data_IF_927195019766
#
_entry.id   IF_927195019766
#
_cell.length_a   1.000
_cell.length_b   1.000
_cell.length_c   1.000
_cell.angle_alpha   90.00
_cell.angle_beta   90.00
_cell.angle_gamma   90.00
#
_symmetry.space_group_name_H-M   'P 1'
#
loop_
_entity.id
_entity.type
_entity.pdbx_description
1 polymer ?
#
# COMPACT_ATOMS: atom_id res chain seq x y z
N UNK A 1 7.96 12.80 -15.35
CA UNK A 1 8.07 11.53 -15.17
C UNK A 1 7.29 10.18 -15.82
N UNK A 2 7.91 9.71 -16.61
CA UNK A 2 6.87 8.67 -17.02
C UNK A 2 6.09 7.55 -16.82
N UNK A 3 5.24 7.62 -16.26
CA UNK A 3 4.29 6.28 -15.29
C UNK A 3 3.99 5.09 -16.93
N UNK A 4 3.98 3.78 -15.56
CA UNK A 4 3.38 2.89 -16.72
C UNK A 4 2.38 2.38 -15.55
N UNK A 5 0.99 1.58 -16.54
CA UNK A 5 0.04 1.24 -15.81
C UNK A 5 0.12 -0.38 -15.60
N UNK A 6 -0.36 -1.20 -15.36
CA UNK A 6 -0.89 -2.55 -14.92
C UNK A 6 -0.37 -3.54 -16.48
N UNK A 7 -1.27 -2.73 -17.19
CA UNK A 7 -0.96 -3.32 -18.63
C UNK A 7 0.20 -2.81 -19.35
N UNK A 8 1.52 -2.21 -18.77
CA UNK A 8 2.44 -2.07 -19.28
C UNK A 8 2.23 -0.68 -20.46
N UNK A 9 1.31 -0.22 -20.28
CA UNK A 9 1.28 1.50 -21.20
C UNK A 9 1.53 2.40 -20.32
N UNK A 10 2.25 2.99 -21.16
CA UNK A 10 2.86 4.48 -20.60
C UNK A 10 1.39 5.30 -20.11
N UNK A 11 1.29 5.64 -19.18
CA UNK A 11 0.32 6.78 -18.47
C UNK A 11 0.79 7.88 -18.14
N UNK A 12 0.24 8.65 -18.35
CA UNK A 12 0.57 10.25 -17.78
C UNK A 12 -0.54 10.36 -16.54
N UNK A 13 0.64 10.30 -15.49
CA UNK A 13 -0.43 10.97 -13.92
C UNK A 13 -0.37 12.46 -14.74
N UNK A 14 -1.69 12.43 -14.33
CA UNK A 14 -2.11 14.25 -14.39
C UNK A 14 -1.65 14.64 -13.10
N UNK A 15 -1.21 15.97 -13.62
CA UNK A 15 -0.31 17.09 -12.56
C UNK A 15 -0.73 16.99 -11.70
N UNK A 16 -2.48 17.21 -11.59
CA UNK A 16 -2.99 17.17 -10.38
C UNK A 16 -3.01 15.94 -9.23
N UNK A 17 -2.47 15.13 -9.29
CA UNK A 17 -2.29 13.72 -8.98
C UNK A 17 -0.85 14.08 -8.23
N UNK A 18 -0.12 14.64 -8.71
CA UNK A 18 1.20 14.44 -8.56
C UNK A 18 1.24 15.13 -7.26
N UNK A 19 0.36 15.74 -6.65
CA UNK A 19 0.13 16.34 -5.16
C UNK A 19 0.48 15.20 -3.70
N UNK A 20 0.27 14.41 -4.49
CA UNK A 20 -0.44 13.11 -3.39
C UNK A 20 1.26 12.47 -2.84
N UNK A 21 2.20 12.72 -3.60
CA UNK A 21 3.50 12.29 -3.57
C UNK A 21 4.28 13.30 -2.42
N UNK A 22 3.27 14.37 -2.52
CA UNK A 22 4.24 15.24 -1.81
C UNK A 22 3.44 15.50 -0.37
N UNK A 23 5.11 15.10 1.06
CA UNK A 23 4.20 14.93 1.94
C UNK A 23 3.78 16.05 2.94
N UNK A 24 4.02 17.27 2.37
CA UNK A 24 3.73 18.47 3.63
C UNK A 24 2.04 18.57 2.76
N UNK A 25 1.79 18.83 1.46
CA UNK A 25 0.48 18.32 0.98
C UNK A 25 -0.54 17.09 1.51
N UNK A 26 -0.09 15.68 1.54
CA UNK A 26 -0.17 15.29 1.96
C UNK A 26 -1.09 15.36 3.23
N UNK A 27 -0.04 15.33 4.32
CA UNK A 27 -0.32 15.95 6.01
C UNK A 27 -1.10 17.17 5.95
N UNK A 28 -1.30 17.80 5.10
CA UNK A 28 -2.33 19.17 5.68
C UNK A 28 -3.76 18.47 4.98
N UNK A 29 -3.41 17.36 4.22
CA UNK A 29 -5.28 17.07 4.22
C UNK A 29 -5.74 16.39 5.59
N UNK A 30 -4.69 15.17 5.67
CA UNK A 30 -4.84 14.05 6.97
C UNK A 30 -5.07 14.98 8.18
N UNK A 31 -4.54 16.31 8.43
CA UNK A 31 -4.79 16.76 9.49
C UNK A 31 -6.30 17.50 9.39
N UNK A 32 -7.35 17.68 8.65
CA UNK A 32 -8.53 18.46 8.58
C UNK A 32 -9.48 16.95 8.99
N UNK A 33 -8.71 15.34 8.71
CA UNK A 33 -9.62 14.51 9.02
C UNK A 33 -10.12 14.60 10.64
N UNK A 34 -11.40 13.98 11.09
CA UNK A 34 -11.49 13.83 12.79
C UNK A 34 -10.65 12.93 13.09
N UNK A 35 -10.74 12.98 14.24
CA UNK A 35 -9.62 12.56 15.16
C UNK A 35 -9.97 10.82 15.23
N UNK A 36 -11.02 10.69 15.39
CA UNK A 36 -11.94 9.46 15.64
C UNK A 36 -12.21 8.97 14.20
N UNK A 37 -11.38 9.36 13.19
CA UNK A 37 -11.97 8.54 11.97
C UNK A 37 -10.51 7.37 11.61
N UNK A 38 -11.24 6.33 11.27
CA UNK A 38 -10.76 4.94 11.04
C UNK A 38 -8.73 5.32 10.33
N UNK A 39 -8.39 4.69 11.11
CA UNK A 39 -7.04 4.33 10.87
C UNK A 39 -6.33 3.48 10.02
N UNK A 40 -5.67 3.83 8.68
CA UNK A 40 -5.30 3.22 7.80
C UNK A 40 -3.83 3.05 7.97
N UNK A 41 -3.64 1.85 7.34
CA UNK A 41 -1.53 1.22 6.94
C UNK A 41 -1.78 1.49 5.51
N UNK A 42 -0.90 1.77 4.56
CA UNK A 42 -0.81 1.77 3.47
C UNK A 42 0.58 0.71 3.31
N UNK A 43 0.41 0.11 2.00
CA UNK A 43 1.20 -1.06 2.26
C UNK A 43 1.62 -0.95 0.31
N UNK A 44 2.75 -0.95 -0.29
CA UNK A 44 3.63 -0.44 -1.85
C UNK A 44 4.33 -1.77 -2.21
N UNK A 45 4.22 -2.20 -2.99
CA UNK A 45 5.41 -3.66 -3.38
C UNK A 45 5.90 -3.34 -5.06
N UNK A 46 7.24 -3.72 -5.45
CA UNK A 46 7.30 -3.61 -6.52
C UNK A 46 7.39 -5.50 -6.95
N UNK A 47 7.25 -5.87 -8.11
CA UNK A 47 7.18 -7.28 -8.13
C UNK A 47 8.92 -7.21 -9.06
N UNK A 48 8.92 -8.67 -8.46
CA UNK A 48 10.69 -8.82 -8.99
C UNK A 48 10.83 -9.91 -10.16
N UNK A 49 9.81 -9.91 -10.68
CA UNK A 49 9.73 -10.74 -12.42
C UNK A 49 9.57 -9.76 -13.66
N UNK A 50 11.35 -9.43 -14.33
CA UNK A 50 11.01 -9.37 -15.57
C UNK A 50 10.62 -8.62 -16.52
N UNK A 51 11.40 -7.43 -16.49
CA UNK A 51 11.11 -6.82 -17.78
C UNK A 51 10.02 -6.10 -17.87
N UNK A 52 9.71 -5.08 -16.93
CA UNK A 52 9.29 -3.64 -17.19
C UNK A 52 8.46 -3.18 -16.09
N UNK A 53 9.30 -3.06 -14.49
CA UNK A 53 8.94 -3.40 -13.45
C UNK A 53 9.79 -1.69 -13.12
N UNK A 54 8.49 -1.17 -14.11
CA UNK A 54 8.80 0.70 -13.86
C UNK A 54 8.11 1.15 -13.10
N UNK A 55 8.81 1.71 -12.34
CA UNK A 55 8.54 3.09 -11.25
C UNK A 55 7.09 3.10 -11.09
N UNK A 56 6.77 1.74 -10.32
CA UNK A 56 5.13 1.73 -9.56
C UNK A 56 4.64 2.23 -8.26
N UNK A 57 5.78 2.26 -7.30
CA UNK A 57 5.70 2.92 -6.21
C UNK A 57 5.05 4.17 -5.88
N UNK A 58 5.03 5.25 -6.54
CA UNK A 58 4.58 6.84 -6.74
C UNK A 58 3.38 6.35 -7.41
N UNK A 59 2.90 5.62 -7.81
CA UNK A 59 1.36 5.69 -8.71
C UNK A 59 0.28 4.61 -7.35
N UNK A 60 1.18 3.94 -6.86
CA UNK A 60 0.56 2.97 -5.87
C UNK A 60 0.07 3.77 -4.72
N UNK A 61 1.58 4.81 -4.19
CA UNK A 61 1.20 5.64 -3.18
C UNK A 61 0.60 6.29 -3.12
N UNK A 62 0.35 7.62 -4.80
CA UNK A 62 -0.60 7.75 -5.31
C UNK A 62 -2.57 7.85 -4.99
N UNK A 63 -2.68 6.82 -5.64
CA UNK A 63 -3.95 6.38 -5.35
C UNK A 63 -4.56 5.88 -4.33
N UNK A 64 -3.21 4.83 -3.09
CA UNK A 64 -4.05 4.61 -1.98
C UNK A 64 -3.73 5.67 -1.10
N UNK A 65 -3.38 7.03 -1.22
CA UNK A 65 -3.30 8.15 -0.42
C UNK A 65 -4.59 8.82 -0.82
N UNK A 66 -4.40 8.98 -2.06
CA UNK A 66 -6.06 9.45 -2.52
C UNK A 66 -7.12 9.05 -1.68
N UNK A 67 -7.14 7.93 -2.17
CA UNK A 67 -8.33 6.82 -1.96
C UNK A 67 -8.72 7.09 -0.07
N UNK A 68 -7.42 6.62 0.43
CA UNK A 68 -7.81 6.72 1.96
C UNK A 68 -8.22 8.12 2.70
N UNK A 69 -7.90 9.11 1.78
CA UNK A 69 -8.03 10.51 1.60
C UNK A 69 -9.57 10.62 1.63
N UNK A 70 -10.15 10.10 0.32
CA UNK A 70 -11.39 10.29 -0.42
C UNK A 70 -12.71 9.62 0.94
N UNK A 71 -12.27 8.83 1.56
CA UNK A 71 -13.09 7.69 2.29
C UNK A 71 -12.88 8.50 3.93
N UNK A 72 -12.00 9.39 3.96
CA UNK A 72 -11.55 10.22 5.83
C UNK A 72 -11.15 9.54 6.23
N UNK A 73 -10.39 8.31 6.01
CA UNK A 73 -9.11 7.54 6.75
C UNK A 73 -8.00 8.35 7.30
N UNK A 74 -7.89 8.22 8.15
CA UNK A 74 -6.20 8.39 8.84
C UNK A 74 -5.03 8.14 8.81
N UNK A 75 -4.32 7.81 7.80
CA UNK A 75 -2.97 7.15 7.31
C UNK A 75 -1.82 7.28 8.45
N UNK A 76 -2.04 6.23 9.44
CA UNK A 76 -0.86 6.26 10.49
C UNK A 76 0.30 5.25 10.06
N UNK A 77 0.65 4.59 9.23
CA UNK A 77 1.40 3.65 8.36
C UNK A 77 1.68 3.64 7.31
N UNK A 78 3.01 3.92 6.95
CA UNK A 78 3.19 3.92 5.00
C UNK A 78 4.59 2.80 4.96
N UNK A 79 4.72 1.78 4.42
CA UNK A 79 5.45 0.92 4.32
C UNK A 79 5.65 0.36 2.47
N UNK A 80 6.98 0.23 2.00
CA UNK A 80 7.18 0.23 0.95
C UNK A 80 8.24 -0.83 0.54
N UNK A 81 7.98 -1.89 0.15
CA UNK A 81 8.74 -3.42 -0.26
C UNK A 81 9.43 -3.00 -1.38
N UNK A 82 10.55 -2.93 -1.61
CA UNK A 82 11.37 -2.34 -2.67
C UNK A 82 11.90 -3.55 -2.94
N UNK A 83 11.90 -4.07 -4.39
CA UNK A 83 12.04 -5.47 -4.67
C UNK A 83 13.48 -5.98 -4.43
N UNK A 84 14.33 -6.72 -3.44
CA UNK A 84 15.48 -7.13 -3.73
C UNK A 84 15.99 -7.88 -4.38
N UNK A 85 16.57 -7.07 -5.40
CA UNK A 85 17.69 -7.95 -6.95
C UNK A 85 19.00 -8.73 -6.21
N UNK A 86 18.59 -9.85 -7.19
CA UNK A 86 19.22 -11.06 -6.08
C UNK A 86 20.58 -11.14 -5.60
N UNK A 87 21.08 -11.58 -4.22
CA UNK A 87 22.55 -11.94 -3.69
C UNK A 87 22.45 -11.26 -2.73
N UNK A 88 21.84 -10.70 -1.68
CA UNK A 88 22.21 -10.41 -0.02
C UNK A 88 21.05 -11.13 0.19
N UNK A 89 20.77 -11.84 0.86
CA UNK A 89 19.86 -12.69 1.66
C UNK A 89 20.53 -12.68 2.81
N UNK A 90 20.52 -11.44 3.54
CA UNK A 90 20.87 -12.72 5.14
C UNK A 90 20.34 -11.22 6.30
N UNK A 91 20.21 -10.19 6.05
CA UNK A 91 19.62 -8.67 6.95
C UNK A 91 18.35 -7.98 6.30
N UNK A 92 17.72 -8.69 5.84
CA UNK A 92 16.28 -8.05 5.33
C UNK A 92 15.09 -8.70 6.07
N UNK A 93 15.06 -9.32 6.90
CA UNK A 93 13.78 -10.67 7.16
C UNK A 93 13.20 -10.05 8.09
N UNK A 94 12.88 -8.59 8.18
CA UNK A 94 11.50 -7.80 8.52
C UNK A 94 10.90 -7.82 7.21
N UNK A 95 10.08 -8.53 6.83
CA UNK A 95 9.26 -8.60 5.51
C UNK A 95 8.04 -7.54 6.58
N UNK A 96 7.47 -6.91 5.32
CA UNK A 96 6.50 -5.87 4.95
C UNK A 96 5.62 -6.08 6.01
N UNK A 97 5.05 -7.52 5.45
CA UNK A 97 3.92 -8.24 6.15
C UNK A 97 4.13 -8.62 7.31
N UNK A 98 5.29 -9.14 8.12
CA UNK A 98 5.09 -9.33 9.37
C UNK A 98 5.56 -7.87 10.21
N UNK A 99 5.66 -6.43 9.62
CA UNK A 99 5.77 -5.56 10.54
C UNK A 99 4.54 -5.25 10.41
N UNK A 100 3.57 -5.31 9.57
CA UNK A 100 2.08 -4.92 9.89
C UNK A 100 1.18 -5.67 10.48
N UNK A 101 1.26 -7.19 10.75
CA UNK A 101 1.01 -8.11 11.60
C UNK A 101 1.39 -7.63 12.85
N UNK A 102 2.55 -7.06 12.95
CA UNK A 102 2.91 -6.73 14.54
C UNK A 102 1.92 -5.91 14.51
N UNK A 103 2.01 -4.54 14.02
CA UNK A 103 0.91 -3.09 14.26
C UNK A 103 -0.27 -2.93 14.57
N UNK A 104 -1.03 -4.14 13.74
CA UNK A 104 -2.02 -4.66 13.44
C UNK A 104 -2.52 -5.85 14.61
N UNK A 105 -1.85 -6.12 15.42
CA UNK A 105 -1.86 -6.91 16.50
C UNK A 105 -1.77 -5.76 18.02
N UNK A 106 -0.94 -4.94 18.15
CA UNK A 106 -1.17 -3.52 18.66
C UNK A 106 -2.34 -2.83 18.93
N UNK A 107 -3.26 -3.11 17.61
CA UNK A 107 -4.32 -2.21 17.66
C UNK A 107 -4.04 -1.00 16.67
N UNK A 108 -2.69 -0.75 16.14
CA UNK A 108 -2.11 0.96 15.68
C UNK A 108 -2.92 1.09 14.64
N UNK A 109 -3.69 0.30 13.39
CA UNK A 109 -4.66 0.68 12.70
C UNK A 109 -5.97 -0.43 12.67
N UNK A 110 -6.85 0.09 11.30
CA UNK A 110 -7.94 -0.45 11.79
C UNK A 110 -8.29 -1.04 9.99
N UNK A 111 -7.38 -0.38 9.36
CA UNK A 111 -7.29 -0.58 7.43
C UNK A 111 -5.96 -1.01 7.34
N UNK A 112 -6.11 -2.37 6.46
CA UNK A 112 -4.87 -2.45 5.81
C UNK A 112 -5.30 -1.92 4.06
N UNK A 113 -4.67 -1.00 3.74
CA UNK A 113 -4.98 -0.48 2.47
C UNK A 113 -4.07 -0.93 1.27
N UNK A 114 -4.32 -1.59 0.09
CA UNK A 114 -2.76 -2.08 -0.67
C UNK A 114 -3.39 -1.62 -2.35
N UNK A 115 -2.65 -1.46 -3.43
CA UNK A 115 -2.92 -0.87 -4.77
C UNK A 115 -3.61 -2.20 -5.29
N UNK A 116 -3.32 -3.62 -4.74
CA UNK A 116 -3.96 -4.60 -5.58
C UNK A 116 -3.84 -5.57 -4.44
N UNK A 117 -4.51 -6.92 -4.47
CA UNK A 117 -4.52 -7.49 -3.41
C UNK A 117 -3.53 -8.43 -4.03
N UNK A 118 -2.80 -8.68 -4.62
CA UNK A 118 -1.81 -9.64 -5.38
C UNK A 118 -0.68 -9.20 -4.98
N UNK A 119 -0.15 -7.79 -4.76
CA UNK A 119 0.88 -6.96 -3.97
C UNK A 119 0.97 -7.12 -2.46
N UNK A 120 0.07 -8.53 -1.45
CA UNK A 120 0.29 -8.59 -0.68
C UNK A 120 1.41 -9.81 -0.17
N UNK A 121 1.41 -10.96 -1.17
CA UNK A 121 2.13 -12.21 -0.99
C UNK A 121 3.23 -11.87 -1.89
N UNK A 122 4.46 -13.04 -1.63
CA UNK A 122 5.90 -12.85 -2.26
C UNK A 122 5.20 -13.52 -3.77
N UNK A 123 4.54 -14.57 -3.43
CA UNK A 123 3.65 -15.41 -4.46
C UNK A 123 2.37 -15.28 -4.28
N UNK A 124 1.72 -15.63 -5.72
CA UNK A 124 -0.45 -15.39 -5.35
C UNK A 124 -0.38 -16.24 -4.76
N UNK A 125 -0.15 -17.22 -4.45
CA UNK A 125 -0.72 -18.57 -3.58
C UNK A 125 -0.75 -17.99 -1.90
N UNK A 126 0.24 -17.45 -1.56
CA UNK A 126 0.06 -16.72 -0.08
C UNK A 126 -1.02 -15.79 -0.16
N UNK A 127 -1.38 -14.75 -0.88
CA UNK A 127 -1.77 -13.97 -0.64
C UNK A 127 -3.12 -14.13 -0.17
N UNK A 128 -3.97 -15.48 -0.15
CA UNK A 128 -5.42 -15.43 0.32
C UNK A 128 -4.93 -15.91 2.19
N UNK A 129 -3.66 -16.54 2.42
CA UNK A 129 -3.49 -16.33 3.82
C UNK A 129 -2.76 -15.42 4.59
N UNK A 130 -1.83 -13.91 3.53
CA UNK A 130 -2.07 -13.09 4.55
C UNK A 130 -3.38 -12.01 4.73
N UNK A 131 -4.17 -12.31 3.65
CA UNK A 131 -5.82 -12.04 4.06
C UNK A 131 -6.55 -12.06 4.94
N UNK A 132 -6.38 -13.29 4.84
CA UNK A 132 -7.49 -14.21 6.00
C UNK A 132 -6.83 -13.89 7.78
N UNK A 133 -5.81 -13.48 7.74
CA UNK A 133 -4.78 -13.30 9.07
C UNK A 133 -5.38 -12.17 9.28
N UNK A 134 -5.68 -10.80 8.17
CA UNK A 134 -5.82 -9.86 8.84
C UNK A 134 -7.21 -9.62 8.98
N UNK A 135 -8.02 -10.26 8.36
CA UNK A 135 -9.50 -10.12 8.72
C UNK A 135 -10.22 -10.71 10.30
N UNK A 136 -9.09 -12.36 10.32
CA UNK A 136 -9.01 -13.07 11.76
C UNK A 136 -8.94 -11.70 13.08
N UNK A 137 -7.99 -10.64 12.67
CA UNK A 137 -7.60 -10.12 13.65
C UNK A 137 -8.32 -8.52 13.47
N UNK A 138 -9.30 -8.65 13.13
CA UNK A 138 -10.45 -7.39 12.88
C UNK A 138 -9.62 -6.25 12.25
N UNK A 139 -8.77 -6.18 11.28
CA UNK A 139 -8.43 -5.21 10.34
C UNK A 139 -9.29 -5.23 8.81
N UNK A 140 -9.86 -4.21 8.37
CA UNK A 140 -10.25 -4.54 7.16
C UNK A 140 -9.05 -4.87 5.83
N UNK A 141 -9.29 -5.63 4.95
CA UNK A 141 -8.56 -5.36 3.86
C UNK A 141 -9.38 -4.50 3.00
N UNK A 142 -8.69 -4.06 2.13
CA UNK A 142 -8.79 -2.74 1.16
C UNK A 142 -7.87 -2.64 -0.23
N UNK A 143 -8.53 -2.84 -1.37
CA UNK A 143 -7.13 -2.73 -2.25
C UNK A 143 -8.47 -1.34 -3.04
N UNK A 144 -7.38 -0.66 -3.76
CA UNK A 144 -8.09 0.91 -4.74
C UNK A 144 -8.55 0.38 -5.91
N UNK A 145 -8.07 -0.86 -6.13
CA UNK A 145 -8.72 -1.59 -7.19
C UNK A 145 -10.29 -2.84 -7.47
N UNK A 146 -9.82 -3.35 -6.12
CA UNK A 146 -10.98 -4.45 -6.30
C UNK A 146 -12.27 -4.15 -5.13
N UNK A 147 -11.77 -2.39 -4.23
CA UNK A 147 -12.22 -2.52 -3.20
C UNK A 147 -12.57 -3.60 -1.03
N UNK A 148 -13.07 -3.23 -0.88
CA UNK A 148 -13.36 -4.26 0.37
C UNK A 148 -13.14 -5.38 0.22
N UNK A 149 -12.36 -6.30 0.98
CA UNK A 149 -12.27 -7.60 0.80
C UNK A 149 -12.87 -8.21 2.39
N UNK A 150 -14.34 -8.95 2.66
CA UNK A 150 -14.67 -9.72 3.34
C UNK A 150 -14.56 -10.78 4.34
#
# INVERSE_FOLDING_TARGET
>A
MTFWDQHGQEVEILQADQKWLDDAYFTAQQMRLPVDSLRAALSYRVSTKGQVDHDDIPMQKIACRKFAQEHGWRVVLEKAEKGVSGSKVSASKRDVIQELRSEASKGNFDILLVYMFDRLGRIESETPFVLEWFVQHGIQMWSTHEGQQR
#
